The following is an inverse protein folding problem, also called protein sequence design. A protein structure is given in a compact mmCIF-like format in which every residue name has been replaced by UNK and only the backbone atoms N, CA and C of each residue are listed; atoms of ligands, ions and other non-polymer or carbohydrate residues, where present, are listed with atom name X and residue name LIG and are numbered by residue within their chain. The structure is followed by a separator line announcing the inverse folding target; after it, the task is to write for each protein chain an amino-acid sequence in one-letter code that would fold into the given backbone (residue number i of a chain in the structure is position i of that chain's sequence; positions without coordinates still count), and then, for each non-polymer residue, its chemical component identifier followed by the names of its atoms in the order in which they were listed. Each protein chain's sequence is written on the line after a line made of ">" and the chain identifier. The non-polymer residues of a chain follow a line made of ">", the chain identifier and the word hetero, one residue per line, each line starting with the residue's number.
data_IF_850847307103
#
_entry.id   IF_850847307103
#
_cell.length_a   1.000
_cell.length_b   1.000
_cell.length_c   1.000
_cell.angle_alpha   90.00
_cell.angle_beta   90.00
_cell.angle_gamma   90.00
#
_symmetry.space_group_name_H-M   'P 1'
#
loop_
_entity.id
_entity.type
_entity.pdbx_description
1 polymer ?
#
# COMPACT_ATOMS: atom_id res chain seq x y z
N UNK A 1 23.24 -10.22 -11.73
CA UNK A 1 23.11 -9.46 -10.60
C UNK A 1 21.73 -9.90 -10.39
N UNK A 2 21.28 -10.67 -9.50
CA UNK A 2 20.12 -10.51 -9.25
C UNK A 2 20.54 -10.72 -7.13
N UNK A 3 20.20 -10.13 -6.43
CA UNK A 3 19.88 -10.14 -5.50
C UNK A 3 18.20 -10.97 -5.24
N UNK A 4 18.55 -12.61 -4.88
CA UNK A 4 17.51 -12.92 -4.40
C UNK A 4 17.04 -12.77 -2.84
N UNK A 5 15.58 -12.37 -3.41
CA UNK A 5 14.62 -11.75 -2.85
C UNK A 5 14.46 -13.02 -1.37
N UNK A 6 15.58 -13.06 -0.56
CA UNK A 6 14.99 -13.84 0.94
C UNK A 6 13.60 -14.04 0.87
N UNK A 7 13.54 -15.25 0.85
CA UNK A 7 12.04 -15.30 1.13
C UNK A 7 12.36 -15.83 3.11
N UNK A 8 11.97 -14.42 3.90
CA UNK A 8 11.20 -14.76 4.72
C UNK A 8 9.81 -14.21 5.11
N UNK A 9 8.97 -15.51 4.44
CA UNK A 9 7.95 -15.51 4.02
C UNK A 9 7.38 -15.94 6.03
N UNK A 10 6.88 -14.45 6.57
CA UNK A 10 6.37 -14.90 7.91
C UNK A 10 4.88 -15.59 7.75
N UNK A 11 4.80 -16.47 8.51
CA UNK A 11 3.67 -17.69 8.66
C UNK A 11 2.55 -16.69 9.10
N UNK A 12 2.72 -15.80 9.74
CA UNK A 12 1.36 -15.23 10.16
C UNK A 12 1.09 -14.26 9.68
N UNK A 13 1.00 -13.58 8.97
CA UNK A 13 0.62 -12.25 8.36
C UNK A 13 -0.58 -12.64 7.43
N UNK A 14 -0.32 -13.91 6.72
CA UNK A 14 -1.37 -14.52 5.80
C UNK A 14 -2.47 -14.52 6.87
N UNK A 15 -2.52 -15.11 8.17
CA UNK A 15 -3.21 -15.73 8.91
C UNK A 15 -3.88 -14.69 9.99
N UNK A 16 -3.17 -13.94 10.15
CA UNK A 16 -3.53 -12.50 11.35
C UNK A 16 -4.67 -11.65 10.07
N UNK A 17 -4.53 -11.67 8.89
CA UNK A 17 -5.39 -10.94 7.89
C UNK A 17 -7.20 -11.47 9.11
N UNK A 18 -7.50 -10.90 9.78
CA UNK A 18 -8.10 -11.38 10.71
C UNK A 18 -9.55 -11.61 9.86
N UNK A 19 -10.88 -12.41 10.10
CA UNK A 19 -12.10 -11.82 9.58
C UNK A 19 -12.76 -10.96 8.71
N UNK A 20 -11.95 -9.76 8.78
CA UNK A 20 -12.64 -8.41 8.61
C UNK A 20 -11.65 -7.68 8.24
N UNK A 21 -11.41 -7.20 6.88
CA UNK A 21 -10.38 -6.34 6.08
C UNK A 21 -11.34 -5.21 6.31
N UNK A 22 -10.26 -4.00 6.36
CA UNK A 22 -10.89 -2.72 6.93
C UNK A 22 -11.42 -2.31 5.32
N UNK A 23 -12.47 -1.37 5.44
CA UNK A 23 -13.07 -0.65 4.10
C UNK A 23 -12.24 -0.30 3.39
N UNK A 24 -10.74 0.34 3.75
CA UNK A 24 -10.31 1.15 2.69
C UNK A 24 -8.83 0.06 2.00
N UNK A 25 -8.79 -1.27 2.78
CA UNK A 25 -8.02 -2.45 2.18
C UNK A 25 -8.92 -3.40 0.92
N UNK A 26 -10.39 -2.85 1.09
CA UNK A 26 -11.30 -3.53 0.35
C UNK A 26 -10.90 -2.88 -0.78
N UNK A 27 -11.05 -1.56 -0.54
CA UNK A 27 -11.31 -0.67 -1.60
C UNK A 27 -9.91 -0.73 -2.81
N UNK A 28 -8.65 -1.11 -2.01
CA UNK A 28 -7.08 -0.97 -2.42
C UNK A 28 -7.26 -2.52 -3.70
N UNK A 29 -8.17 -3.57 -2.40
CA UNK A 29 -8.00 -5.17 -3.83
C UNK A 29 -9.02 -4.80 -4.94
N UNK A 30 -9.52 -4.06 -4.89
CA UNK A 30 -11.00 -3.96 -6.13
C UNK A 30 -9.91 -3.25 -7.31
N UNK A 31 -9.04 -2.12 -6.40
CA UNK A 31 -7.95 -1.64 -7.65
C UNK A 31 -6.89 -2.72 -7.97
N UNK A 32 -6.93 -2.96 -7.48
CA UNK A 32 -5.42 -4.47 -7.50
C UNK A 32 -5.88 -5.46 -9.04
N UNK A 33 -7.53 -5.40 -8.57
CA UNK A 33 -8.63 -6.75 -9.67
C UNK A 33 -8.51 -5.47 -10.72
N UNK A 34 -7.70 -4.66 -11.09
CA UNK A 34 -8.04 -4.08 -12.57
C UNK A 34 -8.99 -3.45 -13.10
N UNK A 35 -9.78 -2.82 -12.01
CA UNK A 35 -10.93 -1.74 -11.91
C UNK A 35 -10.51 -0.63 -12.24
N UNK A 36 -11.26 0.33 -12.28
CA UNK A 36 -11.07 1.89 -12.95
C UNK A 36 -11.64 2.66 -11.57
N UNK A 37 -10.97 4.05 -11.44
CA UNK A 37 -11.50 4.67 -10.51
C UNK A 37 -12.93 5.00 -10.34
N UNK A 38 -13.70 4.66 -11.51
CA UNK A 38 -14.92 5.57 -11.34
C UNK A 38 -16.06 4.41 -11.31
N UNK A 39 -15.41 3.26 -11.60
CA UNK A 39 -16.00 1.75 -11.19
C UNK A 39 -15.80 1.50 -9.58
N UNK A 40 -15.08 1.84 -9.11
CA UNK A 40 -14.32 1.65 -7.62
C UNK A 40 -15.62 2.62 -7.14
N UNK A 41 -15.63 3.93 -7.34
CA UNK A 41 -16.15 5.09 -6.82
C UNK A 41 -17.50 4.54 -6.85
N UNK A 42 -18.07 3.84 -7.66
CA UNK A 42 -19.60 3.74 -8.55
C UNK A 42 -20.15 2.80 -6.74
N UNK A 43 -19.33 1.60 -6.90
CA UNK A 43 -19.76 0.14 -5.80
C UNK A 43 -19.54 0.39 -4.66
N UNK A 44 -18.15 1.51 -3.98
CA UNK A 44 -17.91 1.99 -2.66
C UNK A 44 -18.27 2.88 -2.34
N UNK A 45 -18.90 4.05 -3.23
CA UNK A 45 -20.01 4.76 -2.94
C UNK A 45 -18.69 5.48 -2.17
N UNK A 46 -17.80 6.09 -2.57
CA UNK A 46 -16.12 6.74 -2.32
C UNK A 46 -16.19 7.91 -3.31
N UNK A 47 -15.62 9.22 -2.97
CA UNK A 47 -15.00 9.81 -3.86
C UNK A 47 -13.64 9.53 -4.32
N UNK A 48 -13.02 9.57 -5.50
CA UNK A 48 -12.03 9.42 -6.46
C UNK A 48 -10.94 10.03 -5.83
N UNK A 49 -11.12 11.20 -4.92
CA UNK A 49 -10.01 11.59 -4.21
C UNK A 49 -9.76 10.35 -2.86
N UNK A 50 -10.68 9.99 -2.05
CA UNK A 50 -10.22 9.02 -1.06
C UNK A 50 -10.07 7.58 -1.67
N UNK A 51 -10.18 7.44 -2.89
CA UNK A 51 -9.54 6.41 -3.56
C UNK A 51 -8.39 6.16 -3.65
N UNK A 52 -7.92 8.10 -4.22
CA UNK A 52 -6.64 7.45 -4.16
C UNK A 52 -5.62 7.67 -3.72
N UNK A 53 -6.04 8.58 -2.45
CA UNK A 53 -5.48 8.12 -1.07
C UNK A 53 -5.29 7.09 -0.74
N UNK A 54 -5.93 6.37 -0.56
CA UNK A 54 -5.88 4.94 -0.28
C UNK A 54 -5.18 3.92 -1.04
N UNK A 55 -4.38 4.38 -2.19
CA UNK A 55 -4.06 3.95 -3.50
C UNK A 55 -2.85 4.27 -3.51
N UNK A 56 -2.76 5.44 -2.72
CA UNK A 56 -0.90 5.95 -2.34
C UNK A 56 -0.20 5.60 -0.97
N UNK A 57 -1.41 5.74 0.04
CA UNK A 57 -1.26 5.07 1.12
C UNK A 57 -0.58 3.19 1.10
N UNK A 58 -1.43 2.66 0.32
CA UNK A 58 -0.69 1.03 0.14
C UNK A 58 0.27 1.35 -0.95
N UNK A 59 0.80 2.11 -1.53
CA UNK A 59 2.18 2.11 -2.46
C UNK A 59 2.96 2.60 -1.37
N UNK A 60 2.70 3.57 -0.63
CA UNK A 60 3.99 3.90 0.14
C UNK A 60 4.14 2.30 0.97
N UNK A 61 3.50 1.82 1.43
CA UNK A 61 3.43 0.49 2.46
C UNK A 61 4.36 -0.47 1.60
N UNK A 62 3.80 -0.87 0.29
CA UNK A 62 4.63 -1.58 -0.60
C UNK A 62 6.03 -1.17 -0.49
N UNK A 63 6.80 0.27 -0.72
CA UNK A 63 7.93 0.95 -0.49
C UNK A 63 8.21 0.09 0.61
N UNK A 64 7.78 0.73 1.68
CA UNK A 64 8.74 0.84 3.02
C UNK A 64 9.20 -1.56 3.08
N UNK A 65 7.99 -1.81 2.75
CA UNK A 65 8.11 -3.41 2.76
C UNK A 65 9.39 -3.67 1.86
N UNK A 66 9.43 -3.15 0.31
CA UNK A 66 10.43 -3.63 -0.37
C UNK A 66 11.88 -2.97 0.26
N UNK A 67 11.51 -2.11 1.05
CA UNK A 67 12.87 -1.46 2.08
C UNK A 67 13.55 -2.46 2.96
N UNK A 68 12.53 -3.69 2.98
CA UNK A 68 13.19 -4.26 4.58
C UNK A 68 12.40 -3.54 5.94
N UNK A 69 11.58 -2.29 5.82
CA UNK A 69 11.24 -2.01 7.04
C UNK A 69 10.14 -2.86 7.96
N UNK A 70 10.07 -2.86 9.36
CA UNK A 70 9.05 -3.18 9.93
C UNK A 70 7.77 -2.71 9.55
N UNK A 71 6.38 -3.68 10.44
CA UNK A 71 5.17 -2.93 9.79
C UNK A 71 5.07 -1.82 10.93
N UNK A 72 5.92 -1.58 11.90
CA UNK A 72 5.46 -0.34 13.05
C UNK A 72 6.79 0.59 12.39
N UNK A 73 7.44 0.46 11.50
CA UNK A 73 8.49 1.60 10.69
C UNK A 73 7.46 2.10 9.69
N UNK A 74 6.98 1.04 8.51
CA UNK A 74 6.27 1.20 8.06
C UNK A 74 4.58 2.09 7.65
N UNK A 75 4.29 1.65 9.34
CA UNK A 75 2.96 2.54 9.95
C UNK A 75 3.40 3.53 10.15
N UNK A 76 4.29 4.07 10.68
CA UNK A 76 4.85 5.34 11.18
C UNK A 76 5.23 6.21 9.97
N UNK A 77 6.06 5.80 8.99
CA UNK A 77 6.49 6.44 7.73
C UNK A 77 4.90 6.64 6.89
N UNK A 78 4.40 5.57 7.01
CA UNK A 78 3.03 6.02 5.93
C UNK A 78 1.90 6.75 6.52
N UNK A 79 2.04 7.21 7.88
CA UNK A 79 0.89 8.18 8.76
C UNK A 79 -0.35 7.17 8.93
N UNK A 80 -0.18 5.79 8.94
CA UNK A 80 -1.17 5.15 8.88
C UNK A 80 -1.09 4.01 10.69
N UNK A 81 -2.86 3.21 10.75
CA UNK A 81 -2.59 2.91 11.58
C UNK A 81 -1.82 1.29 11.85
N UNK A 82 -1.07 0.76 12.76
CA UNK A 82 -0.13 -0.64 12.51
C UNK A 82 -1.18 -1.81 11.75
N UNK A 83 -2.13 -1.84 12.15
CA UNK A 83 -3.54 -2.70 11.43
C UNK A 83 -3.47 -2.77 10.47
N UNK A 84 -3.83 -1.25 10.08
CA UNK A 84 -4.02 -0.97 8.24
C UNK A 84 -2.69 -1.19 7.64
N UNK A 85 -1.40 -1.49 8.34
CA UNK A 85 0.13 -1.15 7.09
C UNK A 85 -0.02 -3.34 7.75
N UNK A 86 -0.46 -3.96 8.58
CA UNK A 86 -0.64 -5.22 7.92
C UNK A 86 -1.79 -5.80 6.90
N UNK A 87 -3.04 -5.22 7.18
CA UNK A 87 -3.59 -5.29 6.05
C UNK A 87 -3.15 -5.08 4.54
N UNK A 88 -2.53 -3.88 4.55
CA UNK A 88 -1.74 -3.54 3.38
C UNK A 88 -0.66 -4.50 2.88
N UNK A 89 -0.49 -4.75 3.95
CA UNK A 89 1.01 -5.86 3.74
C UNK A 89 0.56 -6.73 3.26
N UNK A 90 -0.61 -7.36 3.80
CA UNK A 90 -0.92 -8.71 3.25
C UNK A 90 -1.49 -9.00 2.25
N UNK A 91 -2.31 -7.57 1.66
CA UNK A 91 -2.63 -7.47 -0.09
C UNK A 91 -1.24 -7.71 -0.75
N UNK A 92 -0.62 -6.86 -0.27
CA UNK A 92 0.90 -7.07 -1.15
C UNK A 92 1.13 -8.69 -1.27
N UNK A 93 1.70 -9.31 -0.15
CA UNK A 93 1.40 -10.69 -0.35
C UNK A 93 1.34 -11.47 -1.14
N UNK A 94 -0.60 -11.18 -1.34
CA UNK A 94 -1.42 -11.96 -2.17
C UNK A 94 -1.68 -10.93 -3.39
N UNK A 95 -1.22 -10.17 -3.96
CA UNK A 95 -1.55 -9.45 -5.08
C UNK A 95 0.18 -9.86 -5.75
N UNK A 96 1.53 -10.11 -4.96
CA UNK A 96 2.23 -10.11 -5.52
C UNK A 96 2.95 -11.07 -6.33
N UNK A 97 1.98 -11.69 -7.43
CA UNK A 97 1.78 -12.58 -8.61
C UNK A 97 2.24 -12.03 -9.93
N UNK A 98 3.00 -12.67 -10.66
CA UNK A 98 2.66 -12.76 -12.41
C UNK A 98 1.97 -11.74 -12.73
N UNK A 99 0.77 -12.66 -12.55
CA UNK A 99 -1.06 -11.46 -12.90
C UNK A 99 -1.06 -10.17 -12.72
N UNK A 100 -0.28 -9.70 -11.65
CA UNK A 100 -0.97 -8.73 -11.07
C UNK A 100 0.56 -7.24 -10.98
N UNK A 101 1.88 -7.99 -11.87
CA UNK A 101 3.22 -7.60 -11.78
C UNK A 101 3.05 -5.69 -11.99
N UNK A 102 2.22 -5.99 -12.90
CA UNK A 102 2.75 -4.77 -13.99
C UNK A 102 1.74 -3.32 -13.57
N UNK A 103 0.41 -3.80 -12.27
CA UNK A 103 -0.05 -2.88 -11.93
C UNK A 103 0.79 -2.54 -10.76
N UNK A 104 1.08 -3.49 -9.84
CA UNK A 104 1.77 -3.23 -8.54
C UNK A 104 3.31 -2.39 -8.68
N UNK A 105 4.03 -2.73 -10.16
CA UNK A 105 5.16 -2.21 -10.85
C UNK A 105 4.66 -0.34 -11.06
N UNK A 106 3.20 -0.09 -11.73
CA UNK A 106 3.18 1.40 -12.55
C UNK A 106 3.28 1.75 -10.81
N UNK A 107 2.13 1.34 -10.02
CA UNK A 107 1.89 2.11 -8.82
C UNK A 107 2.98 2.27 -7.68
N UNK A 108 4.02 1.25 -7.78
CA UNK A 108 5.34 1.46 -7.13
C UNK A 108 5.91 2.70 -8.34
N UNK A 109 5.94 3.02 -9.12
CA UNK A 109 6.76 3.69 -9.66
C UNK A 109 6.16 5.36 -9.64
N UNK A 110 4.59 5.60 -9.57
CA UNK A 110 4.13 6.69 -9.16
C UNK A 110 3.87 7.49 -8.28
N UNK A 111 3.93 6.21 -6.94
CA UNK A 111 4.67 6.85 -6.14
C UNK A 111 5.90 7.11 -5.44
N UNK A 112 6.72 6.57 -6.29
CA UNK A 112 8.35 7.05 -5.47
C UNK A 112 8.59 8.18 -6.67
N UNK A 113 7.53 8.49 -7.52
CA UNK A 113 7.74 9.71 -8.11
C UNK A 113 7.32 11.15 -7.25
N UNK A 114 6.03 10.62 -6.30
CA UNK A 114 5.19 11.39 -5.44
C UNK A 114 5.94 11.64 -4.41
N UNK A 115 7.13 10.93 -3.59
CA UNK A 115 7.78 11.17 -2.38
C UNK A 115 8.94 11.57 -3.12
N UNK A 116 9.74 11.95 -4.35
CA UNK A 116 10.35 13.17 -4.07
C UNK A 116 9.68 14.44 -4.44
N UNK A 117 8.52 14.47 -4.50
CA UNK A 117 8.00 15.56 -4.49
C UNK A 117 7.49 16.14 -3.14
N UNK A 118 7.48 15.59 -1.85
CA UNK A 118 6.79 15.79 -0.70
C UNK A 118 8.24 16.64 0.22
N UNK A 119 9.24 16.17 -0.15
CA UNK A 119 10.57 16.86 0.81
C UNK A 119 10.25 18.30 1.11
N UNK A 120 9.18 18.85 0.96
CA UNK A 120 9.41 20.74 0.65
C UNK A 120 8.61 21.63 1.53
N UNK A 121 7.87 20.69 2.51
CA UNK A 121 6.83 21.14 3.42
C UNK A 121 6.77 20.18 4.75
N UNK A 122 7.56 20.31 5.72
CA UNK A 122 7.87 20.08 7.00
C UNK A 122 8.43 21.07 7.40
N UNK A 123 8.81 22.66 7.35
CA UNK A 123 9.08 23.59 7.82
C UNK A 123 8.76 23.51 9.63
N UNK A 124 9.70 23.51 10.24
CA UNK A 124 9.25 23.74 11.42
C UNK A 124 9.26 25.38 12.09
N UNK A 125 7.82 25.63 12.14
CA UNK A 125 7.38 26.78 12.51
C UNK A 125 7.92 26.69 13.93
N UNK A 126 9.01 27.35 14.44
CA UNK A 126 9.40 27.60 15.57
C UNK A 126 9.14 28.64 16.18
N UNK A 127 8.20 29.40 16.86
CA UNK A 127 8.03 31.00 17.40
C UNK A 127 8.35 30.53 18.56
#
# INVERSE_FOLDING_TARGET
>A
MNQVFRKHGAPGLYHDIGPSISHKAWIVSIYLEYKTYSEIARTTRHSTTSIKRYIMDFARVVLCIQKGLSLTETAHIAGISERLAREYAGLYLRYNTPEHAERLQDLITKASRNVAGQEQKGGLAVS
#
